data_IF_249001661813
#
_entry.id   IF_249001661813
#
_cell.length_a   1.000
_cell.length_b   1.000
_cell.length_c   1.000
_cell.angle_alpha   90.00
_cell.angle_beta   90.00
_cell.angle_gamma   90.00
#
_symmetry.space_group_name_H-M   'P 1'
#
loop_
_entity.id
_entity.type
_entity.pdbx_description
1 polymer ?
#
# COMPACT_ATOMS: atom_id res chain seq x y z
N UNK A 1 -13.09 6.69 26.70
CA UNK A 1 -12.99 4.70 26.01
C UNK A 1 -11.93 4.73 25.19
N UNK A 2 -11.48 5.89 24.55
CA UNK A 2 -10.31 5.96 24.11
C UNK A 2 -9.46 7.05 24.92
N UNK A 3 -8.15 7.09 24.78
CA UNK A 3 -7.08 7.58 24.80
C UNK A 3 -6.88 8.93 24.22
N UNK A 4 -6.88 8.86 22.72
CA UNK A 4 -6.55 9.93 22.27
C UNK A 4 -5.04 10.73 21.82
N UNK A 5 -4.35 10.01 22.48
CA UNK A 5 -2.99 10.43 22.19
C UNK A 5 -1.60 9.92 21.62
N UNK A 6 -1.74 8.52 21.52
CA UNK A 6 -1.25 7.97 20.81
C UNK A 6 -2.39 6.40 19.93
N UNK A 7 -2.03 6.64 18.51
CA UNK A 7 -2.47 6.10 17.61
C UNK A 7 -1.59 5.36 17.08
N UNK A 8 -1.39 4.01 16.71
CA UNK A 8 -1.36 2.63 15.82
C UNK A 8 -1.42 2.83 14.71
N UNK A 9 -0.69 2.65 13.68
CA UNK A 9 -1.45 2.58 11.84
C UNK A 9 -0.81 1.57 11.22
N UNK A 10 -1.39 0.45 10.58
CA UNK A 10 -0.58 -0.80 10.03
C UNK A 10 -1.65 -0.82 9.48
N UNK A 11 -0.85 -2.05 8.32
CA UNK A 11 -2.09 -2.26 7.19
C UNK A 11 -1.61 -4.21 7.62
N UNK A 12 -2.70 -4.51 6.90
CA UNK A 12 -2.69 -5.91 6.89
C UNK A 12 -3.29 -6.53 5.92
N UNK A 13 -2.33 -7.33 5.03
CA UNK A 13 -3.27 -8.30 3.68
C UNK A 13 -4.65 -9.04 4.14
N UNK A 14 -5.54 -8.95 2.57
CA UNK A 14 -6.46 -9.72 3.08
C UNK A 14 -7.09 -10.58 1.62
N UNK A 15 -6.91 -11.60 1.57
CA UNK A 15 -7.33 -12.20 0.47
C UNK A 15 -8.68 -11.56 -0.90
N UNK A 16 -8.10 -11.48 -1.81
CA UNK A 16 -9.19 -10.74 -2.61
C UNK A 16 -10.61 -12.17 -3.50
N UNK A 17 -11.63 -12.12 -3.98
CA UNK A 17 -12.07 -13.14 -4.68
C UNK A 17 -11.51 -13.37 -5.61
N UNK A 18 -10.47 -13.33 -5.97
CA UNK A 18 -9.58 -13.66 -7.29
C UNK A 18 -8.39 -14.31 -7.23
N UNK A 19 -8.57 -15.34 -8.00
CA UNK A 19 -7.21 -16.23 -8.09
C UNK A 19 -5.87 -15.65 -8.86
N UNK A 20 -4.90 -16.12 -8.29
CA UNK A 20 -3.24 -16.15 -8.56
C UNK A 20 -3.43 -16.50 -10.14
N UNK A 21 -3.88 -17.37 -10.40
CA UNK A 21 -3.53 -17.67 -12.08
C UNK A 21 -4.63 -16.71 -13.32
N UNK A 22 -5.82 -16.17 -12.34
CA UNK A 22 -6.76 -15.43 -13.11
C UNK A 22 -6.26 -13.74 -12.36
N UNK A 23 -4.62 -13.38 -12.31
CA UNK A 23 -4.26 -12.43 -12.41
C UNK A 23 -3.39 -12.32 -13.30
N UNK A 24 -3.11 -11.20 -14.14
CA UNK A 24 -2.10 -10.94 -15.29
C UNK A 24 -1.52 -10.15 -15.16
N UNK A 25 0.23 -9.82 -15.15
CA UNK A 25 0.68 -8.43 -15.56
C UNK A 25 1.38 -9.04 -17.28
N UNK A 26 2.50 -7.78 -17.51
CA UNK A 26 2.65 -8.23 -18.95
C UNK A 26 3.43 -9.34 -19.09
N UNK A 27 4.58 -9.67 -18.80
CA UNK A 27 5.69 -10.90 -18.25
C UNK A 27 4.85 -12.55 -18.21
N UNK A 28 3.70 -12.15 -17.87
CA UNK A 28 2.89 -13.34 -17.88
C UNK A 28 2.28 -13.55 -18.94
N UNK A 29 1.83 -12.55 -19.42
CA UNK A 29 1.03 -12.71 -20.80
C UNK A 29 1.71 -13.02 -21.97
N UNK A 30 3.07 -12.35 -22.03
CA UNK A 30 4.93 -12.72 -22.86
C UNK A 30 4.22 -14.42 -22.70
N UNK A 31 4.21 -15.33 -21.56
CA UNK A 31 4.93 -16.35 -21.39
C UNK A 31 4.19 -17.11 -21.76
N UNK A 32 2.51 -16.70 -21.74
CA UNK A 32 1.70 -17.12 -22.05
C UNK A 32 1.26 -17.58 -23.68
N UNK A 33 1.77 -16.14 -24.40
CA UNK A 33 2.24 -16.23 -25.95
C UNK A 33 3.02 -17.01 -26.20
N UNK A 34 3.85 -17.23 -25.76
CA UNK A 34 5.41 -17.78 -26.23
C UNK A 34 5.16 -19.10 -25.98
N UNK A 35 4.44 -19.53 -25.29
CA UNK A 35 4.54 -21.12 -24.45
C UNK A 35 3.23 -21.53 -25.92
N UNK A 36 2.52 -20.77 -26.47
CA UNK A 36 1.22 -21.44 -27.18
C UNK A 36 1.72 -21.21 -28.86
N UNK A 37 2.56 -20.52 -29.17
CA UNK A 37 3.71 -20.00 -30.13
C UNK A 37 4.46 -21.36 -30.46
N UNK A 38 5.16 -21.58 -29.03
CA UNK A 38 5.70 -23.28 -29.00
C UNK A 38 5.28 -24.61 -29.20
N UNK A 39 4.22 -24.26 -28.54
CA UNK A 39 3.48 -25.96 -28.61
C UNK A 39 2.04 -25.81 -30.37
N UNK A 40 1.86 -24.54 -30.55
CA UNK A 40 1.35 -24.39 -31.92
C UNK A 40 2.39 -25.11 -33.24
N UNK A 41 3.79 -24.88 -32.99
CA UNK A 41 5.01 -25.08 -33.69
C UNK A 41 5.19 -26.91 -33.71
N UNK A 42 5.38 -27.08 -32.47
CA UNK A 42 5.56 -28.66 -32.14
C UNK A 42 3.92 -28.97 -32.84
N UNK A 43 3.08 -28.73 -32.41
CA UNK A 43 1.71 -29.67 -33.41
C UNK A 43 1.67 -29.46 -35.01
N UNK A 44 2.37 -28.35 -35.17
CA UNK A 44 2.56 -28.42 -37.11
C UNK A 44 3.41 -29.30 -37.49
N UNK A 45 4.90 -29.50 -36.85
CA UNK A 45 5.84 -30.34 -36.57
C UNK A 45 5.59 -31.67 -36.90
N UNK A 46 4.77 -32.36 -35.69
CA UNK A 46 4.07 -33.32 -35.34
C UNK A 46 3.12 -33.51 -36.99
N UNK A 47 2.30 -32.76 -37.43
CA UNK A 47 1.56 -33.21 -38.93
C UNK A 47 2.39 -33.35 -39.62
N UNK A 48 3.70 -32.53 -39.70
CA UNK A 48 4.41 -32.68 -41.03
C UNK A 48 5.23 -33.70 -40.73
N UNK A 49 5.99 -34.93 -39.80
CA UNK A 49 6.44 -35.80 -40.01
C UNK A 49 5.49 -36.95 -39.54
N UNK A 50 3.99 -36.92 -39.62
CA UNK A 50 3.29 -38.19 -39.83
C UNK A 50 2.80 -37.63 -41.34
N UNK A 51 2.53 -36.85 -41.93
CA UNK A 51 2.35 -36.87 -43.52
C UNK A 51 3.58 -37.58 -44.08
N UNK A 52 5.03 -37.39 -43.34
CA UNK A 52 6.20 -38.28 -44.04
C UNK A 52 6.09 -39.78 -43.77
N UNK A 53 5.52 -39.91 -42.66
CA UNK A 53 5.86 -41.54 -42.25
C UNK A 53 4.72 -42.63 -42.54
N UNK A 54 3.90 -41.67 -43.58
CA UNK A 54 2.11 -42.28 -43.76
C UNK A 54 1.48 -43.37 -42.41
N UNK A 55 1.90 -42.88 -41.44
CA UNK A 55 1.30 -43.30 -40.29
C UNK A 55 0.07 -42.80 -39.49
N UNK A 56 -1.15 -43.39 -39.79
CA UNK A 56 -2.76 -43.09 -39.45
C UNK A 56 -2.62 -42.89 -37.82
N UNK A 57 -2.25 -43.85 -37.22
CA UNK A 57 -2.13 -43.92 -35.51
C UNK A 57 -1.49 -43.20 -34.82
N UNK A 58 -1.61 -42.03 -34.49
CA UNK A 58 -1.01 -41.42 -33.16
C UNK A 58 -1.34 -40.04 -32.83
N UNK A 59 -2.16 -39.10 -33.37
CA UNK A 59 -2.59 -37.76 -32.59
C UNK A 59 -4.07 -37.57 -32.17
N UNK A 60 -4.86 -38.16 -31.56
CA UNK A 60 -6.26 -37.99 -31.34
C UNK A 60 -6.38 -36.30 -30.78
N UNK A 61 -7.70 -35.71 -31.52
CA UNK A 61 -7.94 -34.29 -31.05
C UNK A 61 -6.96 -33.36 -31.31
N UNK A 62 -6.09 -33.23 -32.30
CA UNK A 62 -4.67 -32.66 -32.89
C UNK A 62 -5.84 -31.11 -33.12
N UNK A 63 -6.87 -31.04 -33.64
CA UNK A 63 -7.26 -30.26 -34.90
C UNK A 63 -8.18 -29.30 -33.10
N UNK A 64 -8.63 -29.83 -32.23
CA UNK A 64 -9.76 -29.17 -30.96
C UNK A 64 -8.18 -28.71 -29.87
N UNK A 65 -7.11 -28.97 -29.87
CA UNK A 65 -6.01 -28.66 -28.83
C UNK A 65 -5.80 -27.34 -30.01
N UNK A 66 -5.25 -26.96 -31.59
CA UNK A 66 -5.08 -26.09 -32.38
C UNK A 66 -6.52 -25.60 -31.60
N UNK A 67 -7.25 -25.11 -32.02
CA UNK A 67 -8.43 -24.65 -31.92
C UNK A 67 -8.66 -23.64 -30.47
N UNK A 68 -8.09 -24.66 -29.32
CA UNK A 68 -7.99 -24.44 -27.79
C UNK A 68 -7.12 -23.23 -27.86
N UNK A 69 -5.69 -23.67 -28.71
CA UNK A 69 -4.53 -22.46 -28.70
C UNK A 69 -5.00 -21.44 -29.30
N UNK A 70 -5.79 -21.28 -30.33
CA UNK A 70 -5.82 -20.00 -31.04
C UNK A 70 -7.13 -18.93 -30.34
N UNK A 71 -8.20 -20.22 -29.32
CA UNK A 71 -8.82 -19.17 -28.87
C UNK A 71 -8.09 -18.60 -27.61
N UNK A 72 -7.42 -19.63 -26.41
CA UNK A 72 -5.99 -19.14 -25.92
C UNK A 72 -5.39 -17.70 -26.15
N UNK A 73 -4.75 -17.66 -27.44
CA UNK A 73 -4.43 -16.61 -27.65
C UNK A 73 -4.87 -15.47 -27.92
N UNK A 74 -5.91 -15.14 -28.86
CA UNK A 74 -7.18 -14.66 -28.94
C UNK A 74 -7.04 -13.51 -27.60
N UNK A 75 -7.45 -14.73 -26.71
CA UNK A 75 -7.89 -14.35 -24.98
C UNK A 75 -6.60 -13.90 -24.19
N UNK A 76 -5.50 -13.54 -24.74
CA UNK A 76 -4.45 -13.03 -24.10
C UNK A 76 -3.90 -11.87 -24.92
N UNK A 77 -4.04 -12.14 -26.02
CA UNK A 77 -4.18 -10.56 -27.03
C UNK A 77 -4.91 -9.62 -26.63
N UNK A 78 -6.49 -9.81 -26.20
CA UNK A 78 -7.40 -9.02 -25.35
C UNK A 78 -6.55 -8.46 -24.18
N UNK A 79 -5.99 -9.14 -23.22
CA UNK A 79 -6.09 -9.01 -22.18
C UNK A 79 -4.82 -8.34 -21.74
N UNK A 80 -3.74 -8.43 -23.24
CA UNK A 80 -2.64 -7.25 -23.49
C UNK A 80 -3.10 -5.89 -23.87
N UNK A 81 -4.10 -5.59 -24.22
CA UNK A 81 -4.47 -4.45 -24.87
C UNK A 81 -5.63 -3.38 -23.57
N UNK A 82 -6.44 -4.71 -22.85
CA UNK A 82 -6.97 -4.11 -21.50
C UNK A 82 -6.03 -3.74 -20.52
N UNK A 83 -4.35 -3.86 -20.58
CA UNK A 83 -3.30 -4.07 -19.94
C UNK A 83 -3.00 -2.70 -20.04
N UNK A 84 -2.44 -2.28 -21.55
CA UNK A 84 -2.43 -1.31 -22.28
C UNK A 84 -3.12 -0.20 -21.99
N UNK A 85 -4.79 -0.34 -21.89
CA UNK A 85 -5.86 0.85 -21.97
C UNK A 85 -5.73 0.71 -20.25
N UNK A 86 -5.56 -0.03 -19.70
CA UNK A 86 -6.23 0.42 -18.02
C UNK A 86 -4.68 1.61 -17.63
N UNK A 87 -3.41 1.55 -17.93
CA UNK A 87 -2.38 2.04 -17.64
C UNK A 87 -2.02 1.26 -16.23
N UNK A 88 -2.43 0.15 -15.86
CA UNK A 88 -2.16 -0.33 -14.73
C UNK A 88 -1.02 -1.74 -15.02
N UNK A 89 0.06 -1.88 -14.08
CA UNK A 89 0.56 -2.33 -14.39
C UNK A 89 0.20 -3.95 -14.13
N UNK A 90 -0.77 -4.77 -14.01
CA UNK A 90 -1.41 -5.74 -13.59
C UNK A 90 -2.75 -5.46 -13.96
N UNK A 91 -3.96 -6.88 -14.26
CA UNK A 91 -5.16 -6.87 -14.17
C UNK A 91 -5.81 -7.83 -13.75
N UNK A 92 -7.36 -7.97 -12.88
CA UNK A 92 -7.18 -8.88 -12.17
C UNK A 92 -8.96 -9.22 -13.34
N UNK A 93 -9.14 -10.90 -13.25
CA UNK A 93 -10.26 -10.97 -13.89
C UNK A 93 -11.72 -11.31 -13.43
N UNK A 94 -11.38 -11.80 -12.43
CA UNK A 94 -12.47 -11.45 -11.11
C UNK A 94 -12.62 -10.86 -10.05
N UNK A 95 -12.37 -9.95 -9.76
CA UNK A 95 -12.08 -8.77 -8.59
C UNK A 95 -11.14 -7.75 -9.12
N UNK A 96 -11.38 -6.96 -10.09
CA UNK A 96 -10.96 -5.96 -11.10
C UNK A 96 -9.93 -4.83 -10.28
N UNK A 97 -10.30 -4.49 -8.82
CA UNK A 97 -9.35 -3.94 -7.80
C UNK A 97 -8.66 -4.56 -7.26
N UNK A 98 -8.56 -5.60 -7.04
CA UNK A 98 -7.32 -6.52 -6.42
C UNK A 98 -5.95 -7.06 -7.02
N UNK A 99 -5.31 -6.77 -6.24
CA UNK A 99 -4.06 -6.67 -6.93
C UNK A 99 -2.76 -7.93 -6.26
N UNK A 100 -2.03 -8.32 -7.27
CA UNK A 100 -0.67 -9.51 -6.75
C UNK A 100 0.15 -8.56 -5.39
N UNK A 101 -0.22 -8.86 -4.32
CA UNK A 101 0.84 -7.77 -3.44
C UNK A 101 1.82 -9.21 -2.66
N UNK A 102 2.79 -8.38 -1.81
CA UNK A 102 3.80 -9.25 -0.98
C UNK A 102 3.39 -9.59 0.10
N UNK A 103 2.65 -10.36 1.16
CA UNK A 103 1.99 -10.96 2.14
C UNK A 103 3.00 -11.28 3.47
N UNK A 104 4.08 -12.26 2.77
CA UNK A 104 5.17 -12.57 3.80
C UNK A 104 6.22 -12.97 3.24
N UNK A 105 7.85 -12.39 3.05
CA UNK A 105 8.55 -12.28 2.16
C UNK A 105 8.64 -12.86 1.34
N UNK A 106 8.80 -14.07 0.14
CA UNK A 106 8.64 -13.51 -1.38
C UNK A 106 6.93 -14.45 -1.53
N UNK A 107 6.59 -14.69 -0.70
CA UNK A 107 4.98 -15.24 -0.97
C UNK A 107 4.13 -13.90 -1.14
N UNK A 108 3.90 -14.17 -3.05
CA UNK A 108 2.56 -13.01 -3.48
C UNK A 108 1.54 -13.98 -3.38
N UNK A 109 0.33 -13.17 -2.96
CA UNK A 109 -0.88 -12.99 -2.80
C UNK A 109 -2.28 -12.15 -3.66
N UNK A 110 -2.86 -12.47 -4.15
CA UNK A 110 -3.63 -11.28 -4.71
C UNK A 110 -5.05 -10.84 -3.92
N UNK A 111 -4.60 -9.62 -3.21
CA UNK A 111 -5.26 -9.23 -1.82
C UNK A 111 -5.44 -7.75 -2.30
N UNK A 112 -6.46 -7.27 -0.92
CA UNK A 112 -6.05 -5.68 -0.47
C UNK A 112 -5.36 -5.69 0.77
N UNK A 113 -5.11 -4.64 0.69
CA UNK A 113 -4.49 -4.03 1.52
C UNK A 113 -5.50 -2.88 2.67
N UNK A 114 -5.48 -3.71 3.83
CA UNK A 114 -6.59 -2.95 5.06
C UNK A 114 -5.61 -2.08 5.64
N UNK A 115 -5.64 -0.50 6.08
CA UNK A 115 -5.01 0.06 6.82
C UNK A 115 -6.09 0.24 8.28
N UNK A 116 -5.57 0.20 8.95
CA UNK A 116 -6.30 0.05 10.15
C UNK A 116 -5.52 1.55 11.47
N UNK A 117 -6.20 2.33 11.72
CA UNK A 117 -5.76 3.51 12.82
C UNK A 117 -6.64 2.99 14.35
N UNK A 118 -5.66 2.79 15.41
CA UNK A 118 -5.97 2.00 16.44
C UNK A 118 -5.06 2.69 17.93
N UNK A 119 -5.99 3.28 18.51
CA UNK A 119 -5.64 3.40 19.84
C UNK A 119 -5.63 2.58 20.98
N UNK A 120 -4.06 3.42 21.47
CA UNK A 120 -3.46 2.28 22.52
C UNK A 120 -3.92 1.81 23.66
N UNK A 121 -4.75 2.93 24.00
CA UNK A 121 -5.19 2.70 25.39
C UNK A 121 -6.20 1.37 25.36
N UNK A 122 -7.10 1.15 24.71
CA UNK A 122 -8.12 -0.06 24.65
C UNK A 122 -7.91 -0.63 23.30
N UNK A 123 -7.03 -0.40 22.59
CA UNK A 123 -7.13 -0.93 21.70
C UNK A 123 -8.16 -0.92 20.39
N UNK A 124 -8.67 0.17 20.59
CA UNK A 124 -10.39 0.31 20.06
C UNK A 124 -9.71 0.91 18.44
N UNK A 125 -10.59 0.02 17.34
CA UNK A 125 -10.46 0.96 15.35
C UNK A 125 -10.35 2.14 15.42
N UNK A 126 -10.10 3.51 15.22
CA UNK A 126 -10.57 4.91 14.86
C UNK A 126 -10.73 5.25 13.62
N UNK A 127 -9.93 4.75 12.82
CA UNK A 127 -10.38 4.82 11.39
C UNK A 127 -9.81 3.34 10.58
N UNK A 128 -10.29 3.51 9.59
CA UNK A 128 -10.19 2.08 8.29
C UNK A 128 -10.09 2.03 6.97
N UNK A 129 -9.34 1.94 6.52
CA UNK A 129 -9.10 1.94 4.74
C UNK A 129 -8.87 1.12 3.67
N UNK A 130 -9.75 0.55 2.79
CA UNK A 130 -8.86 -0.58 2.49
C UNK A 130 -8.43 0.57 0.45
N UNK A 131 -7.18 -0.22 0.94
CA UNK A 131 -6.02 0.10 -0.74
C UNK A 131 -5.91 -1.21 -1.15
N UNK A 132 -5.65 -0.87 -2.83
CA UNK A 132 -5.16 -2.08 -3.60
C UNK A 132 -3.80 -1.55 -4.09
N UNK A 133 -3.16 -0.83 -3.48
CA UNK A 133 -1.61 -0.24 -3.64
C UNK A 133 -1.07 -0.88 -2.19
N UNK A 134 0.14 -0.42 -2.34
CA UNK A 134 1.37 -0.36 -1.26
C UNK A 134 0.98 0.70 -0.18
N UNK A 135 1.86 0.32 1.05
CA UNK A 135 1.30 1.25 2.30
C UNK A 135 1.96 2.74 1.96
N UNK A 136 2.77 2.83 1.04
CA UNK A 136 3.89 4.38 1.31
C UNK A 136 3.15 5.31 0.90
N UNK A 137 2.10 5.29 0.54
CA UNK A 137 1.19 6.39 0.34
C UNK A 137 -0.29 6.44 1.18
N UNK A 138 -0.13 5.94 2.20
CA UNK A 138 -1.38 5.61 2.80
C UNK A 138 -1.56 6.02 4.54
N UNK A 139 -0.12 6.68 4.89
CA UNK A 139 -0.45 7.26 6.11
C UNK A 139 -0.91 8.75 6.24
N UNK A 140 -1.28 9.26 5.13
CA UNK A 140 -1.99 10.91 6.03
C UNK A 140 -3.36 11.16 5.79
N UNK A 141 -4.02 9.74 4.80
CA UNK A 141 -5.33 9.90 4.29
C UNK A 141 -5.51 9.54 5.82
N UNK A 142 -5.30 8.63 6.46
CA UNK A 142 -6.17 7.39 7.54
C UNK A 142 -6.02 8.20 8.83
N UNK A 143 -4.76 8.72 9.03
CA UNK A 143 -4.21 10.08 10.23
C UNK A 143 -5.53 10.95 10.20
N UNK A 144 -5.51 11.43 9.18
CA UNK A 144 -6.00 12.81 8.99
C UNK A 144 -8.15 12.15 9.71
N UNK A 145 -8.28 11.12 8.88
CA UNK A 145 -9.68 10.59 9.12
C UNK A 145 -9.61 10.02 10.87
N UNK A 146 -8.69 9.74 11.20
CA UNK A 146 -8.59 9.25 12.57
C UNK A 146 -8.90 10.21 13.85
N UNK A 147 -7.58 11.56 13.26
CA UNK A 147 -8.16 12.71 14.03
C UNK A 147 -9.65 13.22 14.18
N UNK A 148 -10.25 13.70 12.44
CA UNK A 148 -11.47 13.90 12.51
C UNK A 148 -12.51 13.01 13.21
N UNK A 149 -12.50 11.84 13.11
CA UNK A 149 -13.24 10.57 14.23
C UNK A 149 -13.26 10.83 15.44
N UNK A 150 -11.97 10.97 16.01
CA UNK A 150 -11.90 11.41 17.34
C UNK A 150 -11.88 13.27 18.04
N UNK A 151 -12.25 14.11 16.82
CA UNK A 151 -12.22 15.60 17.08
C UNK A 151 -11.41 16.24 18.05
N UNK A 152 -9.94 15.73 17.47
CA UNK A 152 -9.26 16.12 18.38
C UNK A 152 -8.11 16.94 17.73
N UNK A 153 -7.15 17.97 18.33
CA UNK A 153 -6.22 18.63 17.36
C UNK A 153 -5.03 17.99 17.08
N UNK A 154 -4.33 17.04 18.18
CA UNK A 154 -3.36 16.13 17.65
C UNK A 154 -3.17 15.35 18.19
N UNK A 155 -1.86 13.98 17.79
CA UNK A 155 -1.97 12.72 18.21
C UNK A 155 -1.00 12.27 17.64
N UNK A 156 0.01 11.47 18.39
CA UNK A 156 1.14 10.80 17.89
C UNK A 156 0.95 9.55 17.62
N UNK A 157 1.30 9.44 16.19
CA UNK A 157 1.07 8.21 15.06
C UNK A 157 2.49 7.52 14.89
N UNK A 158 2.23 5.99 15.59
CA UNK A 158 3.16 5.43 15.32
C UNK A 158 3.28 4.44 14.27
N UNK A 159 4.04 4.64 12.64
CA UNK A 159 3.85 3.60 12.17
C UNK A 159 4.50 2.84 11.34
N UNK A 160 4.76 1.94 10.54
CA UNK A 160 5.82 0.71 10.45
C UNK A 160 6.65 1.16 9.29
N UNK A 161 7.84 1.21 9.00
CA UNK A 161 8.88 1.42 8.08
C UNK A 161 8.15 1.36 6.75
N UNK A 162 7.29 0.98 6.60
CA UNK A 162 6.69 0.60 5.10
C UNK A 162 5.93 2.03 4.73
N UNK A 163 5.59 2.96 5.25
CA UNK A 163 4.76 4.08 4.96
C UNK A 163 5.71 5.63 5.35
N UNK A 164 7.25 5.10 5.46
CA UNK A 164 8.21 5.84 5.49
C UNK A 164 8.44 6.85 4.10
N UNK A 165 7.62 7.71 3.70
CA UNK A 165 7.47 9.20 2.88
C UNK A 165 7.20 10.01 3.17
N UNK A 166 8.64 10.92 2.74
CA UNK A 166 8.37 12.62 2.91
C UNK A 166 6.85 13.18 2.97
N UNK A 167 6.05 13.21 1.28
CA UNK A 167 5.11 13.97 1.25
C UNK A 167 3.98 13.33 2.44
N UNK A 168 3.63 12.55 3.25
CA UNK A 168 2.89 11.85 3.16
C UNK A 168 2.98 12.44 4.94
N UNK A 169 4.41 12.55 5.47
CA UNK A 169 4.51 12.97 6.98
C UNK A 169 4.62 14.31 6.92
N UNK A 170 5.02 14.77 6.11
CA UNK A 170 4.93 16.44 5.69
C UNK A 170 3.32 17.02 5.99
N UNK A 171 2.87 16.24 5.12
CA UNK A 171 1.02 16.19 5.33
C UNK A 171 0.19 15.90 6.88
N UNK A 172 1.19 15.17 7.48
CA UNK A 172 0.29 14.83 8.65
C UNK A 172 1.18 15.98 9.32
N UNK A 173 2.28 16.58 9.42
CA UNK A 173 2.87 17.35 10.42
C UNK A 173 1.76 19.22 9.69
N UNK A 174 1.93 18.81 8.62
CA UNK A 174 0.89 20.17 8.57
C UNK A 174 -0.40 20.04 9.14
N UNK A 175 -0.98 18.70 9.43
CA UNK A 175 -2.24 18.54 10.12
C UNK A 175 -2.04 18.33 11.76
N UNK A 176 -0.81 18.51 12.20
CA UNK A 176 -0.42 18.94 13.37
C UNK A 176 -0.68 17.58 14.15
N UNK A 177 -0.09 16.71 13.42
CA UNK A 177 -0.17 15.13 13.93
C UNK A 177 1.30 14.62 13.96
N UNK A 178 1.76 14.62 15.12
CA UNK A 178 3.04 13.94 15.17
C UNK A 178 3.58 12.44 14.77
N UNK A 179 4.30 12.46 14.00
CA UNK A 179 4.71 10.92 13.07
C UNK A 179 5.72 10.26 13.95
N UNK A 180 6.08 9.17 14.33
CA UNK A 180 6.79 8.22 14.44
C UNK A 180 6.90 6.75 13.68
N UNK A 181 7.87 7.42 12.39
CA UNK A 181 7.78 6.03 11.54
C UNK A 181 9.34 5.39 11.24
N UNK A 182 9.47 4.58 11.50
CA UNK A 182 11.09 3.78 11.48
C UNK A 182 11.64 4.67 9.90
N UNK A 183 12.80 5.00 9.56
CA UNK A 183 13.39 4.67 8.60
C UNK A 183 13.91 3.71 7.72
N UNK A 184 13.91 3.48 7.07
CA UNK A 184 14.50 1.91 6.29
C UNK A 184 15.68 1.92 6.42
N UNK A 185 16.54 1.08 6.70
CA UNK A 185 18.02 0.72 6.64
C UNK A 185 18.74 0.93 5.56
N UNK A 186 19.72 1.72 5.21
CA UNK A 186 20.28 2.11 4.08
C UNK A 186 21.20 1.09 3.58
N UNK A 187 20.64 0.25 2.89
CA UNK A 187 21.45 -0.86 2.38
C UNK A 187 22.83 -0.43 1.52
N UNK A 188 23.84 -0.50 1.36
CA UNK A 188 24.74 -0.35 0.43
C UNK A 188 24.65 -0.81 -0.81
N UNK A 189 24.08 -0.17 -1.57
CA UNK A 189 23.97 -0.64 -2.64
C UNK A 189 24.58 -0.35 -3.93
N UNK A 190 26.04 -0.29 -3.48
CA UNK A 190 27.59 0.23 -4.45
C UNK A 190 28.24 -0.58 -4.08
N UNK A 191 29.31 -1.35 -4.71
CA UNK A 191 30.41 -2.14 -4.59
C UNK A 191 31.81 -1.52 -4.45
N UNK A 192 31.39 -0.19 -4.83
CA UNK A 192 32.75 0.71 -4.51
C UNK A 192 32.29 2.00 -3.56
N UNK A 193 31.32 1.47 -2.40
CA UNK A 193 30.52 2.17 -1.45
C UNK A 193 30.98 2.73 -0.72
N UNK A 194 30.43 3.67 -0.66
CA UNK A 194 30.53 5.13 0.59
C UNK A 194 30.79 4.65 1.94
N UNK A 195 31.95 4.61 2.92
CA UNK A 195 32.02 3.63 3.81
C UNK A 195 31.35 4.47 5.10
N UNK A 196 30.98 3.89 6.16
CA UNK A 196 30.18 4.08 7.08
C UNK A 196 29.99 5.68 7.74
N UNK A 197 31.57 6.23 7.68
CA UNK A 197 31.95 7.52 8.08
C UNK A 197 31.58 9.03 7.22
N UNK A 198 30.91 8.72 6.03
CA UNK A 198 30.74 9.08 5.03
C UNK A 198 29.25 9.24 4.15
N UNK A 199 28.71 8.19 5.30
CA UNK A 199 27.22 8.41 4.85
C UNK A 199 25.96 9.72 5.09
N UNK A 200 25.24 10.23 4.07
CA UNK A 200 24.65 10.95 3.81
C UNK A 200 23.71 11.84 5.59
N UNK A 201 24.39 10.49 6.29
CA UNK A 201 23.03 10.67 7.71
C UNK A 201 24.48 11.28 8.62
N UNK A 202 25.45 11.26 8.24
CA UNK A 202 26.66 12.04 8.97
C UNK A 202 26.83 13.52 8.74
N UNK A 203 26.54 14.03 7.40
CA UNK A 203 26.21 15.41 6.80
C UNK A 203 25.36 16.22 7.92
N UNK A 204 25.35 17.72 8.50
CA UNK A 204 25.05 18.33 9.57
C UNK A 204 24.39 19.40 8.63
N UNK A 205 23.17 19.55 8.18
CA UNK A 205 22.60 20.89 7.84
C UNK A 205 22.00 22.09 8.92
N UNK A 206 22.44 23.22 8.51
CA UNK A 206 22.21 24.20 9.04
C UNK A 206 21.12 25.30 8.16
N UNK A 207 19.86 25.28 8.50
CA UNK A 207 19.15 25.90 8.57
C UNK A 207 19.27 26.99 8.30
N UNK A 208 19.77 28.07 9.15
CA UNK A 208 20.25 29.29 8.93
C UNK A 208 21.15 29.87 7.87
N UNK A 209 22.27 29.16 7.65
CA UNK A 209 22.81 29.59 6.51
C UNK A 209 22.38 28.90 4.97
N UNK A 210 21.48 28.04 5.32
CA UNK A 210 21.37 26.98 3.89
C UNK A 210 22.43 26.16 3.49
N UNK A 211 23.42 25.51 4.24
CA UNK A 211 24.46 24.39 3.77
C UNK A 211 24.42 23.26 4.52
N UNK A 212 25.40 22.06 3.99
CA UNK A 212 25.45 21.19 4.28
C UNK A 212 26.82 21.57 5.10
N UNK A 213 27.25 20.83 6.18
CA UNK A 213 28.67 20.29 6.62
C UNK A 213 29.02 19.13 6.41
N UNK A 214 29.82 18.62 6.13
CA UNK A 214 30.14 17.22 5.79
C UNK A 214 31.38 17.25 7.07
N UNK A 215 31.71 15.67 6.77
CA UNK A 215 32.55 14.52 8.21
C UNK A 215 34.21 15.55 8.32
N UNK A 216 34.40 16.39 6.93
CA UNK A 216 35.65 16.57 6.97
C UNK A 216 35.88 18.16 7.54
N UNK A 217 34.35 18.76 7.87
CA UNK A 217 34.42 20.12 8.30
C UNK A 217 34.06 21.27 7.15
N UNK A 218 33.89 20.61 5.65
CA UNK A 218 33.76 21.19 4.59
C UNK A 218 32.15 21.69 4.18
N UNK A 219 32.30 22.94 4.20
CA UNK A 219 30.94 23.74 3.19
C UNK A 219 30.43 23.24 2.12
N UNK A 220 29.10 22.52 1.92
CA UNK A 220 28.23 22.54 0.73
C UNK A 220 27.39 23.18 0.63
N UNK A 221 27.31 24.22 -0.10
CA UNK A 221 26.31 25.10 -0.90
C UNK A 221 25.65 24.74 -1.79
N UNK A 222 24.51 25.47 -2.17
CA UNK A 222 23.47 25.39 -3.61
C UNK A 222 23.20 26.29 -4.14
N UNK A 223 23.04 25.88 -5.00
CA UNK A 223 22.64 27.78 -6.51
C UNK A 223 21.46 28.32 -6.14
N UNK A 224 20.46 27.69 -5.09
CA UNK A 224 19.26 27.99 -5.14
C UNK A 224 18.13 27.43 -5.86
N UNK A 225 18.34 26.54 -7.25
CA UNK A 225 18.02 25.89 -7.94
C UNK A 225 17.20 24.85 -7.69
N UNK A 226 15.70 24.85 -7.66
CA UNK A 226 14.66 23.49 -7.38
C UNK A 226 14.77 22.79 -9.10
N UNK A 227 15.61 21.35 -8.64
CA UNK A 227 14.83 20.35 -9.44
C UNK A 227 13.76 19.55 -9.48
N UNK A 228 13.17 19.25 -10.55
CA UNK A 228 11.95 18.09 -10.47
C UNK A 228 12.59 16.54 -10.36
N UNK A 229 12.12 15.59 -9.46
CA UNK A 229 12.44 14.44 -9.80
C UNK A 229 10.93 13.46 -10.35
N UNK A 230 11.12 13.47 -11.35
CA UNK A 230 9.82 12.42 -11.78
C UNK A 230 9.66 10.97 -11.61
N UNK A 231 8.82 10.36 -10.59
CA UNK A 231 8.30 8.90 -10.86
C UNK A 231 6.64 8.68 -10.55
N UNK A 232 7.03 7.50 -10.82
CA UNK A 232 5.63 7.09 -10.96
C UNK A 232 4.94 7.13 -9.68
N UNK A 233 3.45 7.80 -9.91
CA UNK A 233 3.43 8.48 -8.05
C UNK A 233 3.35 9.48 -7.83
N UNK A 234 4.26 10.18 -8.19
CA UNK A 234 4.18 11.67 -7.95
C UNK A 234 5.86 12.38 -8.06
N UNK A 235 6.29 13.05 -8.48
CA UNK A 235 7.26 13.95 -8.60
C UNK A 235 8.17 14.71 -7.18
N UNK A 236 8.90 15.20 -6.64
CA UNK A 236 8.92 15.76 -5.83
C UNK A 236 10.39 16.86 -6.18
N UNK A 237 10.57 18.32 -5.72
CA UNK A 237 11.57 18.52 -5.48
C UNK A 237 12.70 19.02 -4.54
N UNK A 238 13.98 19.21 -5.39
CA UNK A 238 14.87 19.32 -4.32
C UNK A 238 15.75 19.86 -4.86
N UNK A 239 16.79 20.49 -3.68
CA UNK A 239 18.17 21.16 -3.66
C UNK A 239 19.08 20.43 -4.14
N UNK A 240 20.13 21.02 -4.90
CA UNK A 240 21.54 19.99 -4.74
C UNK A 240 22.54 21.29 -4.00
N UNK A 241 23.22 20.60 -3.16
CA UNK A 241 24.50 21.27 -2.27
C UNK A 241 25.83 20.47 -2.93
N UNK A 242 26.29 21.25 -3.33
CA UNK A 242 28.11 20.33 -3.68
C UNK A 242 28.78 21.65 -3.16
N UNK A 243 30.00 21.07 -3.16
CA UNK A 243 31.44 21.85 -2.75
C UNK A 243 32.56 21.75 -3.73
N UNK A 244 33.41 22.91 -3.53
CA UNK A 244 34.46 22.68 -4.64
C UNK A 244 35.91 21.88 -4.21
N UNK A 245 35.70 21.92 -2.67
CA UNK A 245 36.81 21.59 -1.88
C UNK A 245 36.88 19.89 -1.96
N UNK A 246 36.06 19.51 -2.64
CA UNK A 246 35.98 17.90 -2.84
C UNK A 246 36.31 17.61 -4.11
N UNK A 247 36.86 18.50 -5.13
CA UNK A 247 38.00 17.77 -6.33
C UNK A 247 39.26 17.76 -5.48
N UNK A 248 39.67 18.30 -4.85
CA UNK A 248 41.48 18.21 -3.61
C UNK A 248 41.17 17.45 -2.31
N UNK A 249 39.78 16.75 -2.07
CA UNK A 249 39.60 15.91 -0.83
C UNK A 249 40.36 14.91 -0.59
N UNK A 250 41.17 14.57 0.52
CA UNK A 250 42.35 13.82 0.50
C UNK A 250 41.12 12.34 1.16
N UNK A 251 40.12 12.47 1.70
CA UNK A 251 39.54 11.14 1.79
C UNK A 251 38.47 10.76 0.81
N UNK A 252 38.45 11.73 -0.87
CA UNK A 252 37.61 11.70 -1.49
C UNK A 252 37.08 9.89 -1.89
N UNK A 253 38.21 8.98 -1.96
CA UNK A 253 38.04 7.95 -2.49
C UNK A 253 36.87 7.03 -1.44
N UNK A 254 37.02 7.40 -0.01
CA UNK A 254 36.04 7.20 1.02
C UNK A 254 34.61 7.94 0.95
N UNK A 255 34.68 8.75 0.32
CA UNK A 255 33.06 9.27 0.58
C UNK A 255 32.71 8.99 -0.72
N UNK A 256 33.20 9.21 -1.67
CA UNK A 256 32.49 9.27 -3.41
C UNK A 256 33.47 8.68 -4.46
N UNK A 257 32.51 8.15 -5.36
CA UNK A 257 33.72 7.36 -6.58
C UNK A 257 33.28 8.56 -7.83
N UNK A 258 32.47 9.87 -7.68
CA UNK A 258 32.30 10.66 -8.62
C UNK A 258 33.16 11.33 -9.06
N UNK A 259 33.80 12.06 -9.88
CA UNK A 259 35.05 13.14 -10.27
C UNK A 259 34.51 14.46 -9.90
N UNK A 260 33.39 15.26 -9.88
CA UNK A 260 32.95 16.42 -9.24
C UNK A 260 32.92 16.29 -7.71
N UNK A 261 33.15 15.18 -7.04
CA UNK A 261 32.96 15.22 -5.31
C UNK A 261 31.47 15.21 -5.15
N UNK A 262 31.12 15.40 -3.20
CA UNK A 262 30.33 14.22 -3.21
C UNK A 262 28.80 15.79 -3.88
N UNK A 263 27.92 15.16 -3.96
CA UNK A 263 26.57 15.88 -4.20
C UNK A 263 25.18 15.40 -3.21
N UNK A 264 24.61 16.22 -2.84
CA UNK A 264 23.39 15.94 -1.95
C UNK A 264 22.20 16.79 -1.94
N UNK A 265 21.28 15.80 -2.34
CA UNK A 265 19.87 16.18 -2.76
C UNK A 265 19.39 16.15 -1.61
N UNK A 266 18.72 17.64 -1.15
CA UNK A 266 17.89 18.19 -0.10
C UNK A 266 16.30 17.96 -0.39
N UNK A 267 15.29 17.20 -0.24
CA UNK A 267 14.00 17.29 -0.93
C UNK A 267 13.46 17.91 0.18
N UNK A 268 12.56 18.66 -0.68
CA UNK A 268 10.97 20.32 0.14
C UNK A 268 10.67 19.04 1.13
N UNK A 269 10.62 17.74 0.98
CA UNK A 269 9.98 17.14 2.48
C UNK A 269 11.08 16.87 3.73
N UNK A 270 12.50 17.30 3.37
CA UNK A 270 13.57 16.99 4.18
C UNK A 270 13.67 17.29 5.76
N UNK A 271 13.17 18.21 5.82
CA UNK A 271 12.50 18.84 7.34
C UNK A 271 11.68 17.62 8.33
N UNK A 272 10.47 17.85 7.53
CA UNK A 272 9.38 16.49 8.44
C UNK A 272 10.33 15.44 8.30
N UNK A 273 10.65 14.71 7.54
CA UNK A 273 11.43 13.82 7.92
C UNK A 273 12.39 13.68 8.82
N UNK A 274 13.52 14.49 8.64
CA UNK A 274 14.13 14.65 9.74
C UNK A 274 13.63 14.90 11.08
N UNK A 275 12.83 15.59 11.55
CA UNK A 275 12.18 15.92 12.86
C UNK A 275 11.65 14.46 12.82
N UNK A 276 11.16 13.49 11.89
CA UNK A 276 10.16 12.74 12.27
C UNK A 276 11.39 11.15 12.64
N UNK A 277 12.65 11.51 12.27
CA UNK A 277 13.79 10.83 12.58
C UNK A 277 14.52 10.44 13.92
N UNK A 278 14.54 12.29 14.49
CA UNK A 278 14.51 12.90 15.39
C UNK A 278 13.82 11.65 16.34
N UNK A 279 12.39 12.11 16.59
CA UNK A 279 11.37 11.54 17.01
C UNK A 279 11.57 10.13 17.26
N UNK A 280 12.27 9.56 16.13
CA UNK A 280 11.71 7.43 16.37
C UNK A 280 12.84 7.68 17.17
N UNK A 281 14.44 8.45 16.94
CA UNK A 281 15.62 7.87 18.10
C UNK A 281 15.79 7.89 19.33
N UNK A 282 14.61 8.86 19.93
CA UNK A 282 14.42 9.13 21.11
C UNK A 282 13.38 8.27 21.86
N UNK A 283 12.39 7.49 21.08
CA UNK A 283 10.97 7.17 21.00
C UNK A 283 11.26 6.10 21.00
N UNK A 284 12.42 4.81 20.66
CA UNK A 284 12.59 3.39 20.59
C UNK A 284 11.56 2.75 21.15
N UNK A 285 11.44 3.10 23.00
CA UNK A 285 10.15 2.19 23.52
C UNK A 285 8.84 2.69 23.28
N UNK A 286 8.48 3.44 23.02
CA UNK A 286 7.34 3.90 22.49
C UNK A 286 7.01 3.40 21.23
N UNK A 287 8.15 3.29 20.15
CA UNK A 287 8.16 2.71 18.47
C UNK A 287 7.44 1.44 18.98
N UNK A 288 8.33 0.78 19.92
CA UNK A 288 7.77 -0.98 19.69
C UNK A 288 6.47 -1.09 20.15
N UNK A 289 5.85 -0.24 21.36
CA UNK A 289 4.06 -0.46 21.26
C UNK A 289 3.48 -0.66 20.41
N UNK A 290 3.85 -0.02 19.04
CA UNK A 290 3.28 0.20 17.51
C UNK A 290 2.76 -1.56 17.15
N UNK A 291 4.06 -2.61 17.45
CA UNK A 291 3.38 -3.73 17.60
C UNK A 291 2.22 -4.84 18.45
N UNK A 292 2.52 -4.37 19.19
CA UNK A 292 1.19 -5.00 20.41
C UNK A 292 -0.03 -4.27 20.40
N UNK A 293 0.33 -3.04 19.58
CA UNK A 293 -1.34 -2.35 19.34
C UNK A 293 -2.47 -3.24 18.30
N UNK A 294 -1.20 -3.14 17.27
CA UNK A 294 -1.87 -3.36 16.09
C UNK A 294 -1.89 -5.35 15.92
N UNK A 295 -0.52 -5.80 16.15
CA UNK A 295 -1.10 -7.37 16.22
C UNK A 295 -2.13 -7.66 16.70
N UNK A 296 -2.67 -6.81 18.16
CA UNK A 296 -4.10 -8.08 18.61
C UNK A 296 -4.76 -7.81 17.82
N UNK A 297 -5.25 -6.41 17.38
CA UNK A 297 -6.59 -6.29 16.53
C UNK A 297 -6.11 -7.24 15.12
N UNK A 298 -5.40 -7.47 14.46
CA UNK A 298 -5.73 -8.29 13.43
C UNK A 298 -5.22 -9.83 13.72
N UNK A 299 -4.40 -10.28 14.61
CA UNK A 299 -4.36 -11.71 15.80
C UNK A 299 -6.10 -11.75 15.81
N UNK A 300 -6.44 -10.92 16.45
CA UNK A 300 -8.16 -11.26 16.88
C UNK A 300 -8.95 -11.43 15.80
N UNK A 301 -8.83 -10.20 14.48
CA UNK A 301 -9.89 -10.61 13.28
C UNK A 301 -9.48 -11.31 12.52
N UNK A 302 -7.73 -11.99 12.18
CA UNK A 302 -7.66 -12.93 11.35
C UNK A 302 -7.18 -14.44 11.70
N UNK A 303 -7.24 -14.78 13.13
CA UNK A 303 -6.62 -15.83 13.58
C UNK A 303 -8.06 -16.20 14.48
N UNK A 304 -8.32 -15.29 15.43
CA UNK A 304 -9.43 -15.76 16.54
C UNK A 304 -10.76 -16.37 15.78
N UNK A 305 -10.96 -15.21 14.58
CA UNK A 305 -12.26 -15.32 14.03
C UNK A 305 -12.36 -15.70 12.54
N UNK A 306 -10.80 -16.10 12.06
CA UNK A 306 -10.58 -16.40 10.73
C UNK A 306 -10.89 -15.56 9.03
N UNK A 307 -10.81 -14.22 9.51
CA UNK A 307 -11.42 -13.26 8.68
C UNK A 307 -10.67 -12.60 8.13
N UNK A 308 -9.82 -13.53 6.83
CA UNK A 308 -8.75 -13.62 6.17
C UNK A 308 -8.79 -13.40 5.05
N UNK A 309 -9.84 -13.16 4.36
CA UNK A 309 -10.25 -12.93 2.84
C UNK A 309 -11.52 -11.92 2.68
N UNK A 310 -11.74 -11.42 1.44
CA UNK A 310 -12.82 -10.45 1.39
C UNK A 310 -14.27 -11.31 0.69
N UNK A 311 -15.38 -10.78 0.73
CA UNK A 311 -16.49 -11.65 0.17
C UNK A 311 -17.21 -11.19 -0.83
N UNK A 312 -16.66 -9.56 -0.50
CA UNK A 312 -17.30 -8.56 -1.74
C UNK A 312 -16.17 -8.42 -2.66
N UNK A 313 -15.84 -8.20 -3.81
CA UNK A 313 -15.41 -7.52 -5.01
C UNK A 313 -15.47 -6.10 -5.25
N UNK A 314 -14.69 -5.35 -5.58
CA UNK A 314 -14.41 -4.03 -5.89
C UNK A 314 -13.93 -3.08 -4.61
N UNK A 315 -13.49 -2.20 -4.84
CA UNK A 315 -12.46 -1.55 -3.54
C UNK A 315 -13.46 -0.92 -2.56
N UNK A 316 -14.44 -0.32 -2.67
CA UNK A 316 -15.23 0.57 -2.15
C UNK A 316 -16.48 -0.85 -1.29
N UNK A 317 -16.75 -1.83 -2.14
CA UNK A 317 -17.96 -2.73 -1.21
C UNK A 317 -16.55 -3.23 -0.12
N UNK A 318 -15.61 -3.80 -0.67
CA UNK A 318 -14.63 -4.30 0.37
C UNK A 318 -14.07 -3.37 1.71
N UNK A 319 -14.23 -2.06 1.33
CA UNK A 319 -13.48 -1.01 2.04
C UNK A 319 -14.95 -1.35 3.05
N UNK A 320 -16.41 -1.30 3.37
CA UNK A 320 -17.62 -1.49 3.19
C UNK A 320 -17.32 -2.44 4.37
N UNK A 321 -16.96 -3.82 4.06
CA UNK A 321 -16.89 -4.83 4.52
C UNK A 321 -15.94 -4.84 5.89
N UNK A 322 -14.39 -4.31 5.33
CA UNK A 322 -14.06 -4.47 6.46
C UNK A 322 -14.30 -3.42 7.46
N UNK A 323 -14.98 -2.14 7.07
CA UNK A 323 -15.41 -0.76 8.46
C UNK A 323 -16.63 -2.07 9.35
N UNK A 324 -17.33 -2.62 8.63
CA UNK A 324 -18.52 -3.45 9.32
C UNK A 324 -17.33 -4.27 10.01
N UNK A 325 -16.73 -5.00 9.41
CA UNK A 325 -15.90 -6.22 10.74
C UNK A 325 -15.01 -5.19 12.00
N UNK A 326 -14.30 -4.01 11.62
CA UNK A 326 -13.93 -3.61 12.40
C UNK A 326 -14.80 -3.09 13.56
N UNK A 327 -15.47 -2.40 13.18
CA UNK A 327 -17.25 -2.03 13.82
C UNK A 327 -17.20 -2.92 15.01
N UNK A 328 -17.56 -4.36 14.43
CA UNK A 328 -17.57 -5.58 15.43
C UNK A 328 -16.49 -5.63 16.47
N UNK A 329 -15.89 -5.82 15.94
CA UNK A 329 -14.46 -5.35 16.91
C UNK A 329 -14.27 -4.86 18.12
N UNK A 330 -14.92 -3.56 17.50
CA UNK A 330 -15.11 -2.48 18.73
C UNK A 330 -16.07 -2.82 19.76
N UNK A 331 -17.36 -3.31 19.32
CA UNK A 331 -18.48 -3.23 20.02
C UNK A 331 -18.22 -4.38 20.66
N UNK A 332 -17.30 -5.84 20.20
CA UNK A 332 -16.72 -6.68 21.35
C UNK A 332 -15.82 -6.45 22.31
N UNK A 333 -15.36 -5.24 21.99
CA UNK A 333 -13.91 -5.04 22.80
C UNK A 333 -14.43 -3.93 23.55
N UNK A 334 -15.64 -2.73 23.48
CA UNK A 334 -16.40 -2.12 24.47
C UNK A 334 -17.49 -3.10 25.50
N UNK A 335 -17.63 -4.16 25.21
CA UNK A 335 -18.74 -4.95 25.96
C UNK A 335 -17.99 -5.83 27.04
N UNK A 336 -16.65 -6.14 26.57
CA UNK A 336 -15.50 -6.33 27.57
C UNK A 336 -15.12 -5.51 28.71
N UNK A 337 -15.01 -4.21 28.04
CA UNK A 337 -14.56 -3.13 29.37
C UNK A 337 -15.36 -2.41 30.02
N UNK A 338 -16.65 -2.47 29.22
CA UNK A 338 -17.79 -1.86 30.23
C UNK A 338 -18.31 -2.79 30.50
N UNK A 339 -18.87 -3.85 30.17
CA UNK A 339 -20.01 -5.10 30.39
C UNK A 339 -20.95 -4.39 29.54
N UNK A 340 -21.22 -5.41 29.25
CA UNK A 340 -22.84 -5.45 28.21
C UNK A 340 -24.23 -4.01 28.81
N UNK A 341 -24.48 -4.39 29.74
CA UNK A 341 -25.31 -2.85 30.51
C UNK A 341 -25.25 -2.27 30.46
N UNK A 342 -23.89 -1.64 31.04
CA UNK A 342 -23.50 -0.29 30.75
C UNK A 342 -23.61 -0.10 29.24
N UNK A 343 -22.43 -0.46 28.27
CA UNK A 343 -22.55 -0.25 26.75
C UNK A 343 -24.34 0.03 26.51
N UNK A 344 -25.00 -0.88 27.33
CA UNK A 344 -26.29 -0.11 25.96
C UNK A 344 -27.21 0.67 26.61
N UNK A 345 -26.79 1.11 27.98
CA UNK A 345 -27.09 1.95 28.57
C UNK A 345 -26.23 3.53 27.78
N UNK A 346 -25.03 3.13 27.54
CA UNK A 346 -24.64 4.03 26.80
C UNK A 346 -24.95 4.76 25.59
N UNK A 347 -25.33 3.79 24.57
CA UNK A 347 -25.91 3.55 23.06
C UNK A 347 -27.42 3.86 23.28
N UNK A 348 -28.34 3.87 24.09
CA UNK A 348 -29.62 4.45 24.39
C UNK A 348 -29.47 5.97 24.33
N UNK A 349 -28.47 6.62 25.27
CA UNK A 349 -28.42 8.04 25.57
C UNK A 349 -27.46 8.80 24.73
N UNK A 350 -27.29 7.89 23.41
CA UNK A 350 -26.15 8.65 22.38
C UNK A 350 -27.01 9.59 21.51
N UNK A 351 -26.95 10.85 21.87
CA UNK A 351 -26.91 11.53 20.65
C UNK A 351 -26.30 11.33 19.09
N UNK A 352 -26.79 10.62 18.13
CA UNK A 352 -26.02 10.29 16.83
C UNK A 352 -25.83 11.94 16.23
N UNK A 353 -24.96 12.17 15.68
CA UNK A 353 -24.56 13.25 14.78
C UNK A 353 -25.00 13.17 13.56
N UNK A 354 -25.57 11.67 13.29
CA UNK A 354 -25.79 11.76 11.59
C UNK A 354 -27.33 12.07 11.93
N UNK A 355 -28.33 13.39 11.03
CA UNK A 355 -29.15 13.58 11.48
C UNK A 355 -30.01 12.44 10.87
N UNK A 356 -31.17 12.32 11.49
CA UNK A 356 -32.42 11.39 11.55
C UNK A 356 -32.75 11.73 10.03
N UNK A 357 -32.52 12.90 9.19
CA UNK A 357 -32.73 12.94 7.74
C UNK A 357 -31.34 11.79 6.60
N UNK A 358 -30.42 11.57 7.59
CA UNK A 358 -29.50 10.31 6.64
C UNK A 358 -30.17 8.89 6.81
N UNK A 359 -30.26 8.52 8.19
CA UNK A 359 -30.96 7.24 8.25
C UNK A 359 -32.55 7.24 7.23
N UNK A 360 -32.80 7.99 7.08
CA UNK A 360 -34.24 8.26 6.19
C UNK A 360 -34.35 8.47 4.66
N UNK A 361 -33.21 8.89 4.37
CA UNK A 361 -32.69 8.78 3.08
C UNK A 361 -31.72 7.70 2.84
N UNK A 362 -31.68 7.04 3.74
CA UNK A 362 -30.86 5.55 3.48
C UNK A 362 -31.91 4.30 3.70
N UNK A 363 -33.04 4.23 4.54
CA UNK A 363 -34.02 3.76 4.82
C UNK A 363 -34.81 3.79 3.07
N UNK A 364 -35.33 5.20 2.65
CA UNK A 364 -36.02 5.24 1.61
C UNK A 364 -35.60 4.85 0.41
N UNK A 365 -33.64 4.48 0.18
CA UNK A 365 -32.81 4.25 -0.43
C UNK A 365 -32.74 2.61 -1.00
N UNK A 366 -33.06 2.03 0.56
CA UNK A 366 -33.39 0.43 0.80
C UNK A 366 -34.04 0.20 0.55
N UNK A 367 -35.67 0.61 0.52
CA UNK A 367 -36.83 0.59 0.22
C UNK A 367 -36.83 0.74 -1.22
N UNK A 368 -36.36 1.39 -2.24
CA UNK A 368 -36.24 1.40 -3.25
C UNK A 368 -35.76 0.71 -4.10
N UNK A 369 -34.61 -0.02 -3.41
CA UNK A 369 -34.04 -1.05 -4.26
C UNK A 369 -35.09 -2.05 -3.91
N UNK A 370 -35.44 -2.55 -3.23
CA UNK A 370 -36.87 -3.72 -2.81
C UNK A 370 -37.64 -3.80 -3.57
N UNK A 371 -38.48 -2.47 -3.44
CA UNK A 371 -39.24 -2.28 -4.35
C UNK A 371 -39.06 -2.52 -5.94
N UNK A 372 -37.82 -1.89 -6.36
CA UNK A 372 -37.04 -2.16 -7.97
C UNK A 372 -36.67 -3.66 -8.09
N UNK A 373 -36.34 -4.71 -7.23
CA UNK A 373 -36.24 -6.31 -7.28
C UNK A 373 -37.79 -6.58 -7.49
N UNK A 374 -39.01 -6.38 -6.53
CA UNK A 374 -39.84 -6.90 -6.48
C UNK A 374 -40.69 -6.58 -7.79
N UNK A 375 -40.80 -5.27 -8.40
CA UNK A 375 -41.44 -4.65 -9.91
C UNK A 375 -40.48 -5.92 -11.21
N UNK A 376 -39.05 -6.11 -10.61
CA UNK A 376 -38.32 -6.62 -12.14
C UNK A 376 -38.74 -8.27 -11.76
N UNK A 377 -39.04 -8.91 -10.81
CA UNK A 377 -39.67 -10.08 -10.29
C UNK A 377 -40.98 -10.18 -10.98
N UNK A 378 -41.98 -9.38 -10.77
CA UNK A 378 -43.37 -9.32 -11.77
C UNK A 378 -43.17 -8.80 -12.75
N UNK A 379 -42.26 -8.16 -13.58
CA UNK A 379 -41.95 -8.67 -15.16
C UNK A 379 -41.46 -9.55 -15.87
N UNK A 380 -41.23 -10.23 -15.18
CA UNK A 380 -40.20 -11.84 -15.34
C UNK A 380 -41.41 -13.34 -15.22
N UNK A 381 -42.32 -12.06 -14.43
CA UNK A 381 -43.36 -13.37 -14.30
C UNK A 381 -45.11 -13.34 -15.11
N UNK A 382 -44.92 -12.00 -16.12
CA UNK A 382 -45.87 -11.88 -16.75
C UNK A 382 -45.00 -12.12 -18.30
#
# INVERSE_FOLDING_TARGET
MIGGEIIAIDGTKSRAHNSKKANFNQKKIEKHLAYIEEKSQEYLDQLAENDVQENSEKINNIQQKIERLKTNRIRYELLEEKLKVSGEPQISMTDEDSRALLVQGQVVEVSYNIQAAVDDKHKLVVATHTINRNDRNALAAIAIEAKENLGIETFTALVDKGYHNGREITQCKAENIRTIVAYPTLVQTNENGTTKGYLVANFIYDKESDTYQCPQSQTLETTGSWHKKSRDGGGYLFKKYRSSACKECPVKSLCTSRTGGREIDRSEFAEAVEENNQRYRENGQLYRKRQEINEHIFGTIKRQWGYNHTNLTGLDKVNGEHSLIMLVYNIKRAMNILGVPELIAKLKSWKSPYKRKVLFLLKLAYFKAIMSKQNYWQKLAA
#
